data_IF_402213183643
#
_entry.id   IF_402213183643
#
_cell.length_a   1.000
_cell.length_b   1.000
_cell.length_c   1.000
_cell.angle_alpha   90.00
_cell.angle_beta   90.00
_cell.angle_gamma   90.00
#
_symmetry.space_group_name_H-M   'P 1'
#
loop_
_entity.id
_entity.type
_entity.pdbx_description
1 polymer ?
#
# COMPACT_ATOMS: atom_id res chain seq x y z
N UNK A 1 2.68 2.06 4.04
CA UNK A 1 3.07 1.98 5.53
C UNK A 1 3.80 0.09 5.54
N UNK A 2 4.75 0.18 6.41
CA UNK A 2 5.07 -1.31 6.50
C UNK A 2 5.23 -1.77 7.73
N UNK A 3 4.60 -0.47 8.92
CA UNK A 3 4.46 -0.92 10.35
C UNK A 3 3.44 -0.28 10.72
N UNK A 4 2.22 -0.57 11.49
CA UNK A 4 1.39 0.60 12.47
C UNK A 4 1.89 0.23 13.88
N UNK A 5 1.37 1.40 14.60
CA UNK A 5 1.22 1.68 15.62
C UNK A 5 0.62 1.31 16.45
N UNK A 6 0.08 0.56 17.40
CA UNK A 6 -1.28 0.00 18.00
C UNK A 6 -0.73 0.10 19.37
N UNK A 7 -1.26 0.69 20.33
CA UNK A 7 -1.20 0.20 21.98
C UNK A 7 0.04 0.41 22.17
N UNK A 8 1.17 1.51 21.51
CA UNK A 8 2.52 1.67 21.42
C UNK A 8 3.17 0.12 21.40
N UNK A 9 2.32 -0.66 20.77
CA UNK A 9 3.65 -1.74 19.95
C UNK A 9 3.22 -1.56 18.56
N UNK A 10 4.52 -2.45 17.95
CA UNK A 10 4.61 -1.88 16.49
C UNK A 10 4.05 -2.79 15.77
N UNK A 11 3.06 -3.10 14.93
CA UNK A 11 2.59 -4.16 14.25
C UNK A 11 3.03 -4.13 12.84
N UNK A 12 3.39 -5.20 12.24
CA UNK A 12 3.89 -5.13 10.76
C UNK A 12 2.92 -5.39 9.79
N UNK A 13 2.50 -4.48 8.82
CA UNK A 13 1.44 -4.91 7.82
C UNK A 13 1.77 -5.79 7.00
N UNK A 14 0.53 -5.92 6.23
CA UNK A 14 1.02 -7.02 4.91
C UNK A 14 2.21 -6.77 3.99
N UNK A 15 1.84 -5.89 3.82
CA UNK A 15 3.00 -5.24 2.54
C UNK A 15 4.36 -4.80 3.07
N UNK A 16 4.25 -4.42 4.94
CA UNK A 16 5.52 -4.98 5.56
C UNK A 16 6.27 -6.34 5.67
N UNK A 17 5.43 -7.43 5.82
CA UNK A 17 5.63 -8.97 6.02
C UNK A 17 6.36 -9.15 4.07
N UNK A 18 5.49 -8.87 2.90
CA UNK A 18 5.89 -9.25 1.70
C UNK A 18 6.62 -8.82 1.23
N UNK A 19 7.07 -7.32 1.79
CA UNK A 19 8.51 -7.23 0.77
C UNK A 19 9.68 -7.29 1.91
N UNK A 20 9.79 -7.74 3.29
CA UNK A 20 10.40 -8.27 3.87
C UNK A 20 10.93 -9.33 3.45
N UNK A 21 9.56 -10.12 2.91
CA UNK A 21 10.35 -11.78 2.67
C UNK A 21 10.82 -11.46 1.20
N UNK A 22 10.75 -10.77 0.26
CA UNK A 22 11.19 -10.66 -1.00
C UNK A 22 12.33 -10.20 -1.21
N UNK A 23 12.13 -8.90 0.11
CA UNK A 23 14.24 -8.37 0.18
C UNK A 23 14.70 -9.63 0.82
N UNK A 24 14.44 -10.55 1.57
CA UNK A 24 15.52 -11.54 2.50
C UNK A 24 15.87 -12.34 1.38
N UNK A 25 15.17 -12.73 0.24
CA UNK A 25 15.14 -13.60 -0.50
C UNK A 25 15.87 -13.50 -1.89
N UNK A 26 15.81 -12.35 -2.39
CA UNK A 26 16.93 -11.42 -3.48
C UNK A 26 17.95 -10.67 -3.01
N UNK A 27 17.95 -10.11 -1.90
CA UNK A 27 18.71 -9.78 -1.20
C UNK A 27 19.37 -9.83 0.28
N UNK A 28 19.49 -11.24 0.28
CA UNK A 28 19.97 -11.73 1.43
C UNK A 28 21.21 -11.03 2.14
N UNK A 29 21.62 -10.76 1.46
CA UNK A 29 23.73 -10.04 1.84
C UNK A 29 23.64 -8.91 2.29
N UNK A 30 22.66 -8.11 1.69
CA UNK A 30 21.92 -6.44 2.31
C UNK A 30 21.17 -6.53 3.32
N UNK A 31 20.63 -7.48 3.74
CA UNK A 31 19.60 -7.93 4.68
C UNK A 31 19.79 -8.41 5.70
N UNK A 32 21.41 -8.86 6.02
CA UNK A 32 21.87 -9.19 7.10
C UNK A 32 22.29 -8.77 7.87
N UNK A 33 22.15 -8.93 9.05
CA UNK A 33 22.65 -7.70 10.23
C UNK A 33 23.79 -7.62 10.15
N UNK A 34 24.95 -8.48 10.00
CA UNK A 34 26.46 -8.33 9.76
C UNK A 34 27.03 -7.36 8.66
N UNK A 35 26.01 -7.27 7.70
CA UNK A 35 26.33 -6.50 6.41
C UNK A 35 25.88 -5.33 6.68
N UNK A 36 24.90 -4.79 7.66
CA UNK A 36 24.49 -3.25 8.42
C UNK A 36 25.86 -2.66 9.12
N UNK A 37 26.03 -3.38 10.18
CA UNK A 37 27.24 -3.18 10.91
C UNK A 37 28.62 -2.83 10.11
N UNK A 38 28.99 -4.11 9.25
CA UNK A 38 30.37 -3.23 8.56
C UNK A 38 30.01 -2.01 7.90
N UNK A 39 28.94 -2.13 6.74
CA UNK A 39 28.63 -0.66 6.23
C UNK A 39 28.88 0.64 7.18
N UNK A 40 28.47 0.21 7.93
CA UNK A 40 28.33 1.37 9.20
C UNK A 40 30.10 1.81 9.72
N UNK A 41 30.82 1.16 10.14
CA UNK A 41 31.67 1.20 10.24
C UNK A 41 33.26 1.62 8.94
N UNK A 42 32.78 0.64 7.82
CA UNK A 42 33.28 1.54 6.90
C UNK A 42 32.99 3.03 6.31
N UNK A 43 31.91 3.44 6.46
CA UNK A 43 31.63 4.97 6.76
C UNK A 43 32.34 6.21 7.75
N UNK A 44 32.31 5.18 9.31
CA UNK A 44 33.35 5.60 9.92
C UNK A 44 34.61 6.15 9.66
N UNK A 45 35.20 4.66 8.91
CA UNK A 45 36.64 4.88 9.10
C UNK A 45 36.63 5.97 7.16
N UNK A 46 35.98 5.95 6.61
CA UNK A 46 35.68 7.07 5.40
C UNK A 46 36.36 8.53 6.20
N UNK A 47 35.04 8.58 6.96
CA UNK A 47 34.73 9.95 7.69
C UNK A 47 35.99 10.25 8.68
N UNK A 48 36.77 9.77 8.84
CA UNK A 48 38.11 9.97 10.28
C UNK A 48 39.30 9.63 8.87
N UNK A 49 38.73 9.79 7.34
CA UNK A 49 39.88 9.58 6.63
C UNK A 49 40.82 8.37 6.74
N UNK A 50 40.76 7.15 7.04
CA UNK A 50 41.35 5.89 7.52
C UNK A 50 40.81 4.94 6.14
N UNK A 51 39.65 5.22 5.10
CA UNK A 51 39.17 4.64 4.07
C UNK A 51 39.28 5.70 2.81
N UNK A 52 39.05 5.18 1.76
CA UNK A 52 38.42 5.88 0.59
C UNK A 52 37.55 5.04 0.09
N UNK A 53 36.23 6.25 -0.22
CA UNK A 53 35.26 5.73 -0.24
C UNK A 53 34.97 4.74 -1.99
N UNK A 54 35.83 5.78 -2.72
CA UNK A 54 35.43 5.40 -4.21
C UNK A 54 35.70 4.00 -4.34
N UNK A 55 36.35 2.77 -3.71
CA UNK A 55 37.10 1.88 -3.65
C UNK A 55 35.59 0.97 -3.21
N UNK A 56 35.46 1.43 -1.51
CA UNK A 56 34.36 0.97 -1.02
C UNK A 56 33.29 0.46 -1.46
N UNK A 57 32.50 1.80 -2.12
CA UNK A 57 31.43 1.87 -3.38
C UNK A 57 31.08 0.65 -4.21
N UNK A 58 32.58 1.23 -4.66
CA UNK A 58 32.69 -0.03 -6.21
C UNK A 58 32.49 -1.95 -5.43
N UNK A 59 33.58 -1.61 -4.15
CA UNK A 59 33.01 -3.32 -3.60
C UNK A 59 31.60 -3.45 -3.21
N UNK A 60 30.65 -2.81 -2.80
CA UNK A 60 28.98 -2.65 -2.21
C UNK A 60 28.45 -3.23 -3.94
N UNK A 61 28.83 -2.19 -4.74
CA UNK A 61 27.64 -1.79 -6.07
C UNK A 61 27.92 -2.79 -6.64
N UNK A 62 29.09 -3.32 -7.25
CA UNK A 62 29.35 -4.65 -8.28
C UNK A 62 28.28 -5.98 -8.11
N UNK A 63 28.78 -6.45 -7.02
CA UNK A 63 27.50 -7.57 -6.54
C UNK A 63 26.54 -7.11 -6.13
N UNK A 64 25.93 -6.26 -5.89
CA UNK A 64 24.52 -5.38 -5.73
C UNK A 64 23.54 -5.09 -7.18
N UNK A 65 24.45 -4.69 -8.37
CA UNK A 65 23.60 -4.50 -9.40
C UNK A 65 23.30 -5.62 -9.64
N UNK A 66 24.15 -6.82 -9.83
CA UNK A 66 23.98 -8.52 -10.25
C UNK A 66 22.88 -8.56 -9.32
N UNK A 67 22.48 -8.55 -8.18
CA UNK A 67 21.28 -9.14 -7.88
C UNK A 67 20.26 -8.21 -7.82
N UNK A 68 19.94 -6.79 -8.27
CA UNK A 68 19.05 -5.65 -9.00
C UNK A 68 18.78 -6.69 -10.16
N UNK A 69 19.44 -6.78 -11.34
CA UNK A 69 18.98 -7.11 -12.27
C UNK A 69 18.51 -8.44 -12.39
N UNK A 70 18.92 -9.62 -11.51
CA UNK A 70 18.13 -11.26 -10.86
C UNK A 70 16.82 -10.25 -10.35
N UNK A 71 16.90 -10.04 -9.32
CA UNK A 71 15.31 -9.22 -8.62
C UNK A 71 14.54 -8.89 -9.59
N UNK A 72 15.10 -7.69 -11.12
CA UNK A 72 14.05 -7.13 -11.45
C UNK A 72 13.38 -8.31 -12.97
N UNK A 73 14.35 -9.62 -13.02
CA UNK A 73 13.55 -10.42 -13.68
C UNK A 73 12.97 -11.64 -13.37
N UNK A 74 13.37 -11.91 -11.85
CA UNK A 74 13.31 -13.14 -11.45
C UNK A 74 12.02 -12.96 -10.21
N UNK A 75 12.21 -11.58 -9.69
CA UNK A 75 11.05 -11.22 -8.50
C UNK A 75 9.47 -11.37 -8.76
N UNK A 76 8.72 -12.05 -7.75
CA UNK A 76 7.21 -12.15 -8.38
C UNK A 76 6.89 -10.81 -8.15
N UNK A 77 5.90 -10.29 -9.08
CA UNK A 77 4.98 -9.29 -9.24
C UNK A 77 3.79 -9.25 -8.41
N UNK A 78 4.28 -9.35 -7.00
CA UNK A 78 2.71 -9.47 -5.71
C UNK A 78 2.19 -8.39 -6.46
N UNK A 79 1.32 -8.48 -6.87
CA UNK A 79 -0.54 -7.08 -6.82
C UNK A 79 -1.58 -7.60 -5.64
N UNK A 80 -0.73 -6.99 -4.48
CA UNK A 80 -1.32 -7.01 -3.12
C UNK A 80 -3.17 -6.74 -3.52
N UNK A 81 -3.86 -7.43 -4.37
CA UNK A 81 -5.44 -7.52 -4.07
C UNK A 81 -5.96 -7.16 -2.86
N UNK A 82 -6.11 -6.27 -2.12
CA UNK A 82 -7.14 -6.27 -1.09
C UNK A 82 -8.72 -6.84 -0.84
N UNK A 83 -8.53 -8.09 -0.68
CA UNK A 83 -10.19 -8.65 -1.11
C UNK A 83 -11.00 -7.63 0.16
N UNK A 84 -11.74 -7.21 -0.62
CA UNK A 84 -12.91 -6.87 0.31
C UNK A 84 -14.30 -7.70 0.92
N UNK A 85 -13.88 -9.21 0.72
CA UNK A 85 -14.86 -10.24 1.33
C UNK A 85 -15.96 -9.79 0.91
N UNK A 86 -16.12 -9.82 -0.60
CA UNK A 86 -18.09 -10.09 -1.27
C UNK A 86 -17.42 -10.57 -2.36
N UNK A 87 -18.74 -11.09 -3.06
CA UNK A 87 -18.74 -11.63 -4.82
C UNK A 87 -18.69 -10.58 -5.32
N UNK A 88 -18.77 -10.82 -6.42
CA UNK A 88 -18.81 -9.80 -7.71
C UNK A 88 -20.45 -10.09 -8.26
N UNK A 89 -21.40 -9.34 -7.96
CA UNK A 89 -22.62 -9.39 -8.48
C UNK A 89 -22.83 -9.63 -9.74
N UNK A 90 -21.89 -9.09 -10.60
CA UNK A 90 -21.77 -9.62 -12.14
C UNK A 90 -21.77 -10.97 -12.59
N UNK A 91 -20.76 -11.03 -12.36
CA UNK A 91 -20.36 -12.69 -12.43
C UNK A 91 -20.18 -13.85 -11.31
N UNK A 92 -20.93 -13.54 -10.52
CA UNK A 92 -21.09 -14.51 -9.15
C UNK A 92 -19.49 -15.19 -8.52
N UNK A 93 -18.68 -15.56 -9.86
CA UNK A 93 -17.84 -16.30 -9.22
C UNK A 93 -16.38 -15.54 -9.10
N UNK A 94 -16.35 -14.36 -9.29
CA UNK A 94 -15.07 -13.30 -9.05
C UNK A 94 -15.00 -12.80 -7.66
N UNK A 95 -14.35 -12.71 -6.88
CA UNK A 95 -14.07 -11.58 -5.64
C UNK A 95 -13.93 -10.24 -6.32
N UNK A 96 -14.68 -9.47 -5.32
CA UNK A 96 -14.08 -7.65 -5.65
C UNK A 96 -12.89 -7.35 -4.42
N UNK A 97 -12.20 -6.83 -5.44
CA UNK A 97 -11.00 -6.54 -4.52
C UNK A 97 -10.36 -5.15 -4.68
N UNK A 98 -9.57 -4.47 -3.74
CA UNK A 98 -9.77 -2.92 -4.58
C UNK A 98 -8.37 -3.06 -4.88
N UNK A 99 -8.65 -2.42 -6.25
CA UNK A 99 -7.44 -1.93 -7.36
C UNK A 99 -7.28 -0.34 -7.05
N UNK A 100 -5.99 -0.46 -7.71
CA UNK A 100 -5.52 1.09 -7.82
C UNK A 100 -5.16 1.71 -9.46
N UNK A 101 -6.18 2.70 -9.67
CA UNK A 101 -6.53 3.71 -10.97
C UNK A 101 -5.57 4.91 -11.10
N UNK A 102 -6.18 5.78 -11.90
CA UNK A 102 -5.62 6.93 -12.44
C UNK A 102 -6.03 7.65 -11.13
N UNK A 103 -7.58 7.55 -11.36
CA UNK A 103 -8.40 8.38 -9.95
C UNK A 103 -8.20 7.96 -8.88
N UNK A 104 -7.11 6.91 -8.23
CA UNK A 104 -7.42 6.57 -6.73
C UNK A 104 -7.83 5.22 -6.89
N UNK A 105 -8.32 4.41 -5.79
CA UNK A 105 -8.44 3.88 -5.04
C UNK A 105 -10.34 3.05 -5.96
N UNK A 106 -10.27 1.82 -6.26
CA UNK A 106 -11.55 1.50 -6.96
C UNK A 106 -11.60 -0.14 -6.24
N UNK A 107 -13.48 -0.46 -6.15
CA UNK A 107 -13.56 -1.87 -5.78
C UNK A 107 -13.33 -2.80 -7.88
N UNK A 108 -12.68 -3.82 -7.60
CA UNK A 108 -12.86 -4.59 -8.87
C UNK A 108 -13.01 -5.56 -9.11
N UNK A 109 -13.49 -6.76 -10.19
CA UNK A 109 -13.39 -8.30 -9.92
C UNK A 109 -12.11 -8.97 -10.10
N UNK A 110 -12.14 -9.69 -9.79
CA UNK A 110 -10.51 -10.77 -9.18
C UNK A 110 -10.64 -11.05 -10.72
N UNK A 111 -11.51 -11.53 -11.00
CA UNK A 111 -11.88 -12.48 -12.60
C UNK A 111 -11.17 -11.22 -14.17
N UNK A 112 -10.56 -10.12 -13.89
CA UNK A 112 -10.57 -9.29 -15.14
C UNK A 112 -9.32 -9.94 -15.43
N UNK A 113 -9.39 -9.55 -16.90
CA UNK A 113 -10.12 -9.18 -18.10
C UNK A 113 -11.52 -9.61 -18.57
N UNK A 114 -12.37 -10.38 -18.33
CA UNK A 114 -13.09 -11.65 -18.15
C UNK A 114 -14.53 -10.99 -17.96
N UNK A 115 -14.44 -10.33 -16.44
CA UNK A 115 -15.33 -9.61 -15.83
C UNK A 115 -14.38 -8.36 -15.26
N UNK A 116 -15.92 -7.09 -16.13
CA UNK A 116 -15.14 -5.52 -16.27
C UNK A 116 -15.53 -5.13 -14.76
N UNK A 117 -16.42 -5.62 -13.65
CA UNK A 117 -17.00 -4.87 -12.99
C UNK A 117 -16.49 -4.15 -12.19
N UNK A 118 -16.86 -2.79 -11.76
CA UNK A 118 -15.92 -2.05 -10.95
C UNK A 118 -16.72 -0.96 -10.16
N UNK A 119 -16.90 -0.60 -8.84
CA UNK A 119 -17.45 -0.07 -8.21
C UNK A 119 -16.66 1.17 -7.16
N UNK A 120 -17.20 2.51 -7.22
CA UNK A 120 -16.27 3.34 -6.05
C UNK A 120 -15.74 2.65 -5.37
N UNK A 121 -14.89 2.86 -4.53
CA UNK A 121 -14.03 2.78 -3.13
C UNK A 121 -14.52 3.70 -2.62
N UNK A 122 -15.56 3.64 -1.54
CA UNK A 122 -16.09 4.15 -0.38
C UNK A 122 -15.35 4.33 0.45
N UNK A 123 -14.62 5.13 1.29
CA UNK A 123 -13.48 5.57 2.42
C UNK A 123 -14.50 5.92 3.57
N UNK A 124 -15.38 4.96 4.63
CA UNK A 124 -16.73 4.88 5.09
C UNK A 124 -15.46 5.49 6.68
N UNK A 125 -15.68 6.65 7.27
CA UNK A 125 -15.29 7.01 8.40
C UNK A 125 -15.89 6.21 9.81
N UNK A 126 -17.10 5.48 9.80
CA UNK A 126 -17.52 4.83 10.40
C UNK A 126 -18.59 5.67 11.92
N UNK A 127 -18.94 6.43 11.24
CA UNK A 127 -19.81 7.63 11.33
C UNK A 127 -21.23 7.36 10.90
N UNK A 128 -22.21 7.52 10.87
CA UNK A 128 -23.96 7.58 10.33
C UNK A 128 -24.08 8.86 10.23
N UNK A 129 -24.82 8.78 9.04
CA UNK A 129 -25.09 10.09 8.23
C UNK A 129 -25.99 10.38 9.35
N UNK A 130 -25.79 12.05 9.39
CA UNK A 130 -26.67 13.06 10.78
C UNK A 130 -28.02 12.93 10.16
N UNK A 131 -28.47 12.83 9.01
CA UNK A 131 -29.76 12.99 7.95
C UNK A 131 -30.34 11.61 7.74
N UNK A 132 -29.52 10.90 7.27
CA UNK A 132 -30.35 9.14 7.05
C UNK A 132 -30.17 8.18 7.84
N UNK A 133 -28.70 8.27 8.55
CA UNK A 133 -27.83 7.32 8.98
C UNK A 133 -29.07 6.16 9.98
N UNK A 134 -29.81 6.54 10.82
CA UNK A 134 -30.86 6.19 11.81
C UNK A 134 -32.03 5.49 10.88
N UNK A 135 -32.52 5.90 10.06
CA UNK A 135 -33.99 5.18 9.11
C UNK A 135 -33.32 4.43 7.99
N UNK A 136 -31.89 4.88 7.33
CA UNK A 136 -31.65 4.04 6.34
C UNK A 136 -30.49 3.41 6.09
N UNK A 137 -29.66 3.25 6.93
CA UNK A 137 -28.34 3.14 7.01
C UNK A 137 -26.86 3.82 6.45
N UNK A 138 -27.92 5.41 5.95
CA UNK A 138 -26.16 5.98 5.75
C UNK A 138 -25.12 6.42 6.48
N UNK A 139 -24.28 6.12 5.59
CA UNK A 139 -22.67 6.39 6.34
C UNK A 139 -22.14 7.91 6.11
N UNK A 140 -20.87 8.27 6.55
CA UNK A 140 -20.11 9.59 6.50
C UNK A 140 -19.05 8.38 5.14
N UNK A 141 -18.69 9.09 4.23
CA UNK A 141 -17.72 8.89 3.25
C UNK A 141 -16.99 10.05 3.12
N UNK A 142 -15.57 9.84 2.90
CA UNK A 142 -14.73 11.06 2.39
C UNK A 142 -15.13 10.68 0.72
N UNK A 143 -15.11 11.87 0.37
CA UNK A 143 -15.22 12.76 -0.81
C UNK A 143 -14.40 13.50 -1.09
N UNK A 144 -13.92 13.76 -2.57
CA UNK A 144 -12.88 15.37 -3.18
C UNK A 144 -13.82 15.69 -4.48
N UNK A 145 -13.76 16.77 -4.36
CA UNK A 145 -14.29 18.20 -5.43
C UNK A 145 -13.47 17.82 -6.65
N UNK A 146 -13.76 18.65 -7.93
CA UNK A 146 -13.26 18.00 -8.88
C UNK A 146 -11.65 19.09 -8.87
N UNK A 147 -11.75 20.31 -8.02
CA UNK A 147 -10.31 20.57 -7.87
C UNK A 147 -9.58 19.92 -6.05
N UNK A 148 -9.55 19.06 -6.05
CA UNK A 148 -9.20 18.18 -4.58
C UNK A 148 -9.54 18.60 -3.73
N UNK A 149 -9.79 19.55 -3.24
CA UNK A 149 -10.67 19.51 -2.02
C UNK A 149 -11.44 18.62 -1.34
N UNK A 150 -10.65 18.05 -0.23
CA UNK A 150 -11.42 16.98 1.18
C UNK A 150 -12.94 17.44 1.45
N UNK A 151 -13.70 16.61 1.23
CA UNK A 151 -15.49 16.84 2.01
C UNK A 151 -15.75 15.61 2.65
N UNK A 152 -16.65 15.85 3.41
CA UNK A 152 -17.55 14.27 3.71
C UNK A 152 -18.82 14.31 3.09
N UNK A 153 -19.80 13.25 2.89
CA UNK A 153 -20.78 13.34 2.48
C UNK A 153 -21.36 12.14 2.90
N UNK A 154 -23.05 11.91 2.70
CA UNK A 154 -23.35 10.69 2.79
C UNK A 154 -23.08 9.74 1.65
N UNK A 155 -22.84 8.43 2.11
CA UNK A 155 -22.59 6.83 1.63
C UNK A 155 -23.93 6.56 0.49
N UNK A 156 -25.24 7.26 0.77
CA UNK A 156 -26.44 6.84 -0.25
C UNK A 156 -26.38 8.42 -1.05
N UNK A 157 -25.63 9.43 -1.37
CA UNK A 157 -26.35 9.98 -2.53
C UNK A 157 -26.38 9.70 -3.40
N UNK A 158 -27.57 9.91 -4.56
CA UNK A 158 -28.52 10.92 -4.73
C UNK A 158 -28.91 11.23 -3.50
N UNK A 159 -29.88 10.21 -3.14
CA UNK A 159 -30.81 10.00 -2.15
C UNK A 159 -30.69 10.60 -0.69
N UNK A 160 -29.61 10.89 -0.59
CA UNK A 160 -29.27 11.56 0.68
C UNK A 160 -28.04 12.84 0.33
N UNK A 161 -28.53 14.17 0.57
CA UNK A 161 -27.21 15.54 0.18
C UNK A 161 -26.47 15.57 1.02
N UNK A 162 -26.81 14.94 2.07
CA UNK A 162 -25.77 15.69 3.41
C UNK A 162 -24.33 16.21 2.89
N UNK A 163 -23.69 17.18 2.74
CA UNK A 163 -22.35 17.28 3.32
C UNK A 163 -21.82 18.53 4.05
N UNK A 164 -20.67 18.03 4.66
CA UNK A 164 -19.86 18.72 5.56
C UNK A 164 -18.25 19.01 5.06
N UNK A 165 -17.81 19.98 5.60
CA UNK A 165 -16.55 20.37 5.36
C UNK A 165 -15.36 20.06 6.33
N UNK A 166 -16.60 19.54 7.87
CA UNK A 166 -15.46 19.09 8.70
C UNK A 166 -16.40 18.13 9.65
N UNK A 167 -15.87 17.12 10.07
CA UNK A 167 -16.54 15.59 11.22
C UNK A 167 -16.68 16.23 12.27
#
# INVERSE_FOLDING_TARGET
>A
DYVNKEDKRLIPTETGKIVSDLLTEYFHDEMDYTFTARMEDQLDAISEGKMDWRPMLGEFYEPFEKRLLNARENMPKQVQEEYVGRTCPTCGTGDLVIKYGRWGKFIGCSNYPDCRHTEQYLERKGFLCPECGQEHGGEIVERRTRKGRLFYGCSRYPDCEFSTWKL
#
